data_IF_007923611539
#
_entry.id   IF_007923611539
#
_cell.length_a   1.000
_cell.length_b   1.000
_cell.length_c   1.000
_cell.angle_alpha   90.00
_cell.angle_beta   90.00
_cell.angle_gamma   90.00
#
_symmetry.space_group_name_H-M   'P 1'
#
loop_
_entity.id
_entity.type
_entity.pdbx_description
1 polymer ?
#
# COMPACT_ATOMS: atom_id res chain seq x y z
N UNK A 1 13.44 -10.98 -2.27
CA UNK A 1 12.63 -10.94 -3.47
C UNK A 1 12.84 -9.48 -3.87
N UNK A 2 13.63 -9.77 -5.01
CA UNK A 2 14.11 -8.42 -5.75
C UNK A 2 14.09 -8.52 -7.26
N UNK A 3 13.62 -7.50 -8.14
CA UNK A 3 13.02 -7.82 -9.45
C UNK A 3 14.37 -7.55 -10.27
N UNK A 4 14.49 -7.95 -11.28
CA UNK A 4 15.42 -7.03 -12.67
C UNK A 4 15.39 -5.80 -12.75
N UNK A 5 16.04 -4.81 -13.05
CA UNK A 5 15.24 -3.92 -14.27
C UNK A 5 14.54 -4.18 -15.55
N UNK A 6 14.91 -5.49 -16.00
CA UNK A 6 14.48 -6.02 -17.67
C UNK A 6 12.78 -6.40 -17.09
N UNK A 7 12.78 -7.70 -15.71
CA UNK A 7 11.61 -7.78 -15.39
C UNK A 7 10.86 -7.09 -15.10
N UNK A 8 11.37 -5.62 -14.23
CA UNK A 8 10.14 -4.43 -13.97
C UNK A 8 10.02 -3.68 -15.31
N UNK A 9 10.70 -3.42 -16.28
CA UNK A 9 9.63 -3.00 -17.71
C UNK A 9 8.91 -3.65 -18.04
N UNK A 10 8.51 -4.98 -17.87
CA UNK A 10 7.21 -5.27 -18.05
C UNK A 10 5.94 -5.04 -17.32
N UNK A 11 6.40 -4.10 -16.31
CA UNK A 11 5.34 -4.44 -15.32
C UNK A 11 5.65 -2.68 -15.03
N UNK A 12 6.23 -1.79 -15.92
CA UNK A 12 6.60 -0.27 -15.78
C UNK A 12 4.68 0.48 -15.80
N UNK A 13 4.28 -0.28 -17.12
CA UNK A 13 3.06 0.60 -17.70
C UNK A 13 2.10 0.24 -16.62
N UNK A 14 2.27 -0.06 -15.21
CA UNK A 14 0.93 -0.03 -14.44
C UNK A 14 1.54 0.90 -13.45
N UNK A 15 2.42 1.47 -13.56
CA UNK A 15 3.04 2.39 -12.38
C UNK A 15 2.43 3.71 -13.08
N UNK A 16 2.39 4.31 -11.71
CA UNK A 16 2.66 6.01 -12.30
C UNK A 16 3.71 6.59 -12.57
N UNK A 17 3.88 7.71 -13.85
CA UNK A 17 4.85 8.18 -13.65
C UNK A 17 5.26 9.02 -12.96
N UNK A 18 6.83 9.38 -12.59
CA UNK A 18 7.35 9.76 -11.41
C UNK A 18 7.18 11.55 -12.02
N UNK A 19 6.83 12.28 -11.20
CA UNK A 19 6.83 13.75 -11.68
C UNK A 19 7.59 14.26 -10.50
N UNK A 20 8.21 15.48 -10.65
CA UNK A 20 8.81 16.16 -9.38
C UNK A 20 10.16 15.39 -9.59
N UNK A 21 10.83 16.00 -8.25
CA UNK A 21 12.07 15.76 -7.82
C UNK A 21 11.47 14.39 -6.95
N UNK A 22 12.51 13.35 -7.32
CA UNK A 22 11.57 12.13 -6.44
C UNK A 22 13.32 11.08 -6.49
N UNK A 23 13.35 11.16 -5.15
CA UNK A 23 14.50 10.65 -4.46
C UNK A 23 14.79 9.19 -4.34
N UNK A 24 13.48 8.44 -4.82
CA UNK A 24 13.30 6.46 -5.12
C UNK A 24 13.06 6.44 -6.14
N UNK A 25 13.18 5.88 -7.03
CA UNK A 25 12.44 5.06 -7.76
C UNK A 25 11.26 3.99 -8.35
N UNK A 26 10.50 4.08 -9.17
CA UNK A 26 9.65 3.25 -8.77
C UNK A 26 10.48 1.77 -8.53
N UNK A 27 11.12 1.59 -9.50
CA UNK A 27 11.95 -0.25 -8.86
C UNK A 27 12.58 -0.35 -7.38
N UNK A 28 13.07 0.93 -7.11
CA UNK A 28 13.23 0.29 -5.63
C UNK A 28 11.99 0.33 -4.63
N UNK A 29 10.89 1.31 -4.68
CA UNK A 29 9.80 0.90 -4.34
C UNK A 29 8.66 -0.17 -4.26
N UNK A 30 8.92 -0.60 -5.34
CA UNK A 30 8.66 -2.04 -6.05
C UNK A 30 9.35 -2.99 -5.13
N UNK A 31 10.64 -3.26 -5.28
CA UNK A 31 11.52 -4.02 -4.35
C UNK A 31 11.05 -4.32 -3.10
N UNK A 32 10.94 -2.92 -2.57
CA UNK A 32 10.82 -2.69 -0.88
C UNK A 32 9.08 -3.54 -0.53
N UNK A 33 8.15 -2.97 -1.32
CA UNK A 33 6.81 -3.61 -1.66
C UNK A 33 6.70 -5.09 -1.69
N UNK A 34 7.58 -5.55 -2.44
CA UNK A 34 7.95 -7.43 -2.86
C UNK A 34 8.51 -8.00 -1.62
N UNK A 35 9.59 -7.28 -0.56
CA UNK A 35 10.12 -7.29 0.15
C UNK A 35 9.44 -7.54 1.25
N UNK A 36 8.75 -6.83 1.63
CA UNK A 36 7.65 -6.74 2.72
C UNK A 36 6.64 -7.98 2.58
N UNK A 37 6.04 -7.96 1.44
CA UNK A 37 5.06 -9.27 1.12
C UNK A 37 5.81 -10.14 1.52
N UNK A 38 6.54 -10.45 0.75
CA UNK A 38 7.38 -12.32 1.08
C UNK A 38 7.98 -12.51 2.45
N UNK A 39 8.82 -11.58 2.96
CA UNK A 39 8.74 -11.70 4.64
C UNK A 39 7.96 -11.79 5.90
N UNK A 40 6.54 -10.99 5.03
CA UNK A 40 5.51 -10.13 6.71
C UNK A 40 5.97 -9.69 7.19
N UNK A 41 6.96 -8.91 7.44
CA UNK A 41 7.26 -8.01 8.12
C UNK A 41 6.58 -6.64 8.62
N UNK A 42 7.05 -6.11 9.41
CA UNK A 42 6.52 -4.80 9.96
C UNK A 42 6.92 -3.96 9.06
N UNK A 43 6.80 -2.38 8.54
CA UNK A 43 7.37 -1.76 7.47
C UNK A 43 8.56 -0.76 8.64
N UNK A 44 8.78 -1.06 9.49
CA UNK A 44 9.57 -0.27 10.48
C UNK A 44 10.62 -1.52 10.51
N UNK A 45 10.51 -2.86 10.30
CA UNK A 45 12.02 -3.42 9.73
C UNK A 45 12.15 -3.87 8.58
N UNK A 46 11.92 -2.89 7.19
CA UNK A 46 12.56 -3.01 6.41
C UNK A 46 13.66 -2.55 6.75
N UNK A 47 14.35 -3.46 5.77
CA UNK A 47 16.59 -3.38 5.91
C UNK A 47 16.30 -1.78 5.02
N UNK A 48 17.18 -1.12 5.99
CA UNK A 48 17.67 0.07 5.06
C UNK A 48 18.30 0.16 3.67
N UNK A 49 18.93 -1.38 2.99
CA UNK A 49 19.49 -1.41 1.33
C UNK A 49 18.14 -0.51 0.97
N UNK A 50 16.72 -0.97 1.02
CA UNK A 50 15.79 -0.64 0.53
C UNK A 50 15.11 0.47 0.71
N UNK A 51 15.81 1.82 1.40
CA UNK A 51 15.37 2.86 1.83
C UNK A 51 14.77 3.07 2.89
N UNK A 52 14.36 4.61 3.37
CA UNK A 52 13.50 5.10 4.35
C UNK A 52 11.90 4.62 4.13
N UNK A 53 11.93 3.52 5.64
CA UNK A 53 10.58 3.04 5.02
C UNK A 53 9.32 3.40 5.58
N UNK A 54 9.27 5.06 5.55
CA UNK A 54 8.36 5.88 5.96
C UNK A 54 8.16 6.13 4.44
N UNK A 55 9.23 6.83 3.43
CA UNK A 55 8.99 6.96 2.28
C UNK A 55 7.97 5.92 1.32
N UNK A 56 8.59 4.68 1.21
CA UNK A 56 7.94 3.42 0.64
C UNK A 56 6.65 3.22 1.44
N UNK A 57 5.83 3.21 2.71
CA UNK A 57 4.90 3.12 2.88
C UNK A 57 4.06 4.18 2.50
N UNK A 58 4.15 5.26 2.89
CA UNK A 58 3.23 6.40 1.54
C UNK A 58 2.76 6.15 0.87
N UNK A 59 3.95 5.90 0.11
CA UNK A 59 3.68 5.57 -1.14
C UNK A 59 3.40 4.19 -2.04
N UNK A 60 3.57 3.44 -1.36
CA UNK A 60 2.52 1.92 -1.21
C UNK A 60 1.00 2.54 -0.75
N UNK A 61 0.59 3.14 0.19
CA UNK A 61 -0.61 3.47 0.26
C UNK A 61 -1.63 4.18 -0.59
N UNK A 62 -0.58 5.16 -0.93
CA UNK A 62 -0.99 6.09 -2.04
C UNK A 62 -1.76 5.14 -3.22
N UNK A 63 -0.58 4.30 -3.58
CA UNK A 63 -0.87 2.92 -4.93
C UNK A 63 -1.61 2.23 -4.44
N UNK A 64 -1.87 1.86 -3.45
CA UNK A 64 -3.29 1.02 -2.58
C UNK A 64 -4.06 1.26 -3.05
N UNK A 65 -4.73 2.87 -2.70
CA UNK A 65 -5.78 3.49 -2.57
C UNK A 65 -6.09 3.95 -3.96
N UNK A 66 -5.19 4.37 -5.10
CA UNK A 66 -5.46 4.53 -6.62
C UNK A 66 -5.46 2.85 -7.54
N UNK A 67 -5.54 1.59 -6.97
CA UNK A 67 -5.80 0.63 -7.54
C UNK A 67 -4.40 0.79 -8.16
N UNK A 68 -3.26 0.61 -8.08
CA UNK A 68 -1.94 0.52 -8.76
C UNK A 68 -1.43 -0.64 -8.00
N UNK A 69 -1.45 -1.03 -7.11
CA UNK A 69 -1.05 -2.30 -6.42
C UNK A 69 -1.83 -3.49 -7.16
N UNK A 70 -2.87 -3.63 -7.26
CA UNK A 70 -4.21 -4.42 -7.60
C UNK A 70 -3.52 -4.86 -9.01
N UNK A 71 -3.10 -3.96 -9.71
CA UNK A 71 -2.92 -3.80 -11.30
C UNK A 71 -1.29 -4.43 -11.53
N UNK A 72 -0.47 -3.76 -11.28
CA UNK A 72 0.41 -4.58 -11.05
C UNK A 72 1.16 -6.00 -10.49
N UNK A 73 0.19 -5.76 -9.08
CA UNK A 73 0.78 -7.44 -8.77
C UNK A 73 -0.03 -8.81 -9.89
N UNK A 74 -1.22 -8.21 -10.52
CA UNK A 74 -1.63 -8.99 -11.48
C UNK A 74 -1.00 -9.30 -12.88
N UNK A 75 0.15 -7.55 -13.20
CA UNK A 75 0.91 -8.02 -14.01
C UNK A 75 2.12 -8.90 -13.91
N UNK A 76 2.80 -8.81 -12.88
CA UNK A 76 3.81 -9.85 -11.91
C UNK A 76 3.29 -11.19 -11.71
N UNK A 77 1.98 -11.60 -11.62
CA UNK A 77 1.60 -13.51 -11.68
C UNK A 77 1.42 -13.79 -13.36
N UNK A 78 0.63 -12.61 -14.17
CA UNK A 78 0.84 -12.85 -15.61
C UNK A 78 2.00 -13.28 -16.27
N UNK A 79 3.33 -12.31 -15.69
CA UNK A 79 4.22 -12.39 -16.48
C UNK A 79 4.92 -13.53 -16.07
N UNK A 80 4.44 -14.06 -15.07
CA UNK A 80 5.46 -15.54 -13.71
C UNK A 80 6.39 -15.00 -13.55
N UNK A 81 6.53 -13.52 -12.91
CA UNK A 81 7.71 -12.91 -11.99
C UNK A 81 8.06 -13.09 -10.53
N UNK A 82 6.62 -13.30 -10.05
CA UNK A 82 6.31 -13.80 -8.67
C UNK A 82 5.54 -14.74 -8.97
N UNK A 83 5.86 -15.91 -8.19
CA UNK A 83 4.79 -17.43 -7.78
C UNK A 83 3.94 -16.73 -6.45
N UNK A 84 4.00 -15.40 -5.98
CA UNK A 84 3.68 -15.02 -5.10
C UNK A 84 1.95 -15.07 -5.22
N UNK A 85 0.93 -16.10 -4.66
CA UNK A 85 -0.76 -15.89 -4.43
C UNK A 85 -0.28 -14.74 -3.66
N UNK A 86 -1.18 -13.77 -3.95
CA UNK A 86 -1.92 -12.62 -2.49
C UNK A 86 -3.16 -13.30 -2.42
N UNK A 87 -2.93 -14.19 -1.65
CA UNK A 87 -4.00 -14.18 -0.47
C UNK A 87 -4.31 -12.64 0.32
N UNK A 88 -5.04 -12.28 0.01
CA UNK A 88 -5.29 -10.61 1.04
C UNK A 88 -4.79 -11.00 1.81
N UNK A 89 -3.90 -9.72 2.32
CA UNK A 89 -3.21 -9.69 3.09
C UNK A 89 -4.14 -8.88 4.25
N UNK A 90 -4.99 -9.28 4.79
CA UNK A 90 -5.40 -8.82 5.93
C UNK A 90 -5.02 -8.45 7.32
N UNK A 91 -4.50 -7.00 7.49
CA UNK A 91 -3.87 -6.19 8.58
C UNK A 91 -5.12 -6.22 9.44
N UNK A 92 -5.17 -6.95 10.42
CA UNK A 92 -6.24 -6.82 11.84
C UNK A 92 -6.00 -5.64 12.45
N UNK A 93 -6.68 -4.47 11.84
CA UNK A 93 -5.93 -2.82 13.14
C UNK A 93 -7.02 -3.17 14.37
N UNK A 94 -6.58 -3.38 15.26
CA UNK A 94 -7.34 -3.05 17.26
C UNK A 94 -7.52 -1.90 17.15
N UNK A 95 -8.54 -1.51 16.97
CA UNK A 95 -8.85 0.29 17.39
C UNK A 95 -9.65 -0.30 19.22
N UNK A 96 -9.00 0.42 20.02
CA UNK A 96 -10.02 0.66 21.49
C UNK A 96 -10.11 1.22 21.93
N UNK A 97 -11.20 1.63 22.24
CA UNK A 97 -12.05 3.00 22.53
C UNK A 97 -11.50 3.34 23.86
N UNK A 98 -10.92 4.45 23.95
CA UNK A 98 -10.07 5.06 25.08
C UNK A 98 -11.45 5.69 26.35
N UNK A 99 -11.50 5.84 27.13
CA UNK A 99 -12.20 6.69 27.98
C UNK A 99 -11.72 8.00 27.52
N UNK A 100 -12.56 9.32 27.53
CA UNK A 100 -12.59 10.54 27.23
C UNK A 100 -10.85 11.15 28.30
N UNK A 101 -11.38 10.93 29.09
CA UNK A 101 -10.24 11.30 30.50
C UNK A 101 -8.89 10.84 30.06
N UNK A 102 -8.70 9.58 29.36
CA UNK A 102 -7.37 8.78 28.47
C UNK A 102 -7.23 9.25 27.48
N UNK A 103 -7.69 10.24 26.61
CA UNK A 103 -6.89 10.98 25.67
C UNK A 103 -6.34 12.01 26.03
N UNK A 104 -4.44 11.92 25.88
CA UNK A 104 -3.75 13.05 26.43
C UNK A 104 -4.39 14.24 25.71
N UNK A 105 -3.98 15.45 26.56
CA UNK A 105 -3.96 17.07 26.67
C UNK A 105 -3.84 17.43 24.85
N UNK A 106 -5.35 17.89 23.92
CA UNK A 106 -5.36 18.47 23.11
C UNK A 106 -3.78 19.18 22.93
N UNK A 107 -3.25 19.08 21.72
CA UNK A 107 -1.98 19.79 21.15
C UNK A 107 -3.05 20.85 20.30
N UNK A 108 -3.12 22.16 21.14
CA UNK A 108 -3.31 23.61 20.85
C UNK A 108 -2.93 23.81 18.99
N UNK A 109 -3.97 23.67 17.99
CA UNK A 109 -3.80 23.52 17.01
C UNK A 109 -4.89 24.87 17.29
N UNK A 110 -5.03 26.33 16.46
CA UNK A 110 -6.22 27.42 16.32
C UNK A 110 -6.88 27.13 15.22
N UNK A 111 -8.47 26.55 15.85
CA UNK A 111 -9.31 27.05 15.20
C UNK A 111 -9.14 27.83 13.70
N UNK A 112 -9.89 27.25 12.36
CA UNK A 112 -10.08 27.96 11.41
C UNK A 112 -11.77 26.96 11.60
N UNK A 113 -13.07 27.75 11.43
CA UNK A 113 -13.93 27.26 11.12
C UNK A 113 -14.19 27.15 9.97
N UNK A 114 -14.51 25.83 9.50
CA UNK A 114 -15.52 25.63 8.20
C UNK A 114 -16.18 24.08 8.56
N UNK A 115 -17.28 23.84 7.87
CA UNK A 115 -18.34 22.70 7.87
C UNK A 115 -18.45 21.63 8.57
N UNK A 116 -19.76 21.55 8.96
CA UNK A 116 -20.40 20.42 9.65
C UNK A 116 -19.68 19.22 9.44
N UNK A 117 -19.81 18.18 10.34
CA UNK A 117 -19.09 16.88 10.19
C UNK A 117 -20.16 16.10 9.83
N UNK A 118 -19.75 15.65 8.59
CA UNK A 118 -20.48 14.26 7.78
C UNK A 118 -20.37 12.93 8.85
N UNK A 119 -21.06 12.56 9.16
CA UNK A 119 -20.80 11.29 10.28
C UNK A 119 -19.27 10.23 10.18
N UNK A 120 -18.30 10.28 10.82
CA UNK A 120 -17.57 9.35 10.34
C UNK A 120 -17.48 7.62 10.44
N UNK A 121 -17.49 7.91 9.35
CA UNK A 121 -17.49 6.18 8.91
C UNK A 121 -15.80 6.19 9.42
N UNK A 122 -15.75 4.84 9.78
CA UNK A 122 -14.38 3.77 9.92
C UNK A 122 -13.67 4.18 9.46
N UNK A 123 -12.62 4.91 9.48
CA UNK A 123 -11.30 4.93 8.35
C UNK A 123 -10.83 3.88 7.88
N UNK A 124 -10.74 3.40 6.71
CA UNK A 124 -10.64 2.57 6.01
C UNK A 124 -9.10 2.34 5.69
N UNK A 125 -8.41 1.52 6.47
CA UNK A 125 -6.92 1.67 6.57
C UNK A 125 -6.74 0.19 5.39
N UNK A 126 -7.54 -0.88 5.48
CA UNK A 126 -7.55 -2.30 4.91
C UNK A 126 -7.49 -1.70 3.17
N UNK A 127 -6.13 -2.20 2.54
CA UNK A 127 -6.46 -2.66 1.31
C UNK A 127 -7.33 -4.32 1.09
N UNK A 128 -7.91 -4.68 0.03
CA UNK A 128 -8.43 -5.70 -0.36
C UNK A 128 -8.39 -5.78 -1.79
N UNK A 129 -7.58 -6.22 -2.50
CA UNK A 129 -7.69 -6.21 -3.53
C UNK A 129 -9.05 -7.03 -4.09
N UNK A 130 -9.66 -6.49 -4.62
CA UNK A 130 -10.60 -6.80 -5.55
C UNK A 130 -10.65 -8.26 -6.29
N UNK A 131 -11.00 -9.08 -6.23
CA UNK A 131 -11.51 -10.04 -6.89
C UNK A 131 -12.25 -10.36 -7.99
N UNK A 132 -11.80 -10.10 -9.21
CA UNK A 132 -12.28 -10.25 -10.50
C UNK A 132 -12.81 -11.47 -10.37
N UNK A 133 -13.90 -12.13 -9.93
CA UNK A 133 -14.83 -13.08 -10.23
C UNK A 133 -14.45 -13.75 -11.66
N UNK A 134 -13.96 -14.83 -11.57
CA UNK A 134 -14.08 -15.06 -12.78
C UNK A 134 -15.15 -15.56 -13.37
N UNK A 135 -15.73 -15.13 -14.52
CA UNK A 135 -17.17 -15.47 -15.07
C UNK A 135 -17.07 -17.24 -15.01
N UNK A 136 -18.13 -17.62 -14.60
CA UNK A 136 -18.12 -19.17 -14.84
C UNK A 136 -18.04 -19.44 -16.13
N UNK A 137 -17.90 -20.59 -16.50
CA UNK A 137 -18.30 -21.05 -18.59
C UNK A 137 -19.72 -21.28 -18.30
N UNK A 138 -20.14 -20.73 -19.07
CA UNK A 138 -22.26 -20.37 -19.67
C UNK A 138 -22.32 -22.27 -19.80
N UNK A 139 -23.40 -23.05 -18.97
CA UNK A 139 -23.80 -23.85 -19.86
C UNK A 139 -24.90 -23.08 -20.46
#
# INVERSE_FOLDING_TARGET
>A
MEITPAQFSLIEHCLPAQRGNVSMTNLQVVNAILYVAEHGCKWRGLPKRFGNWHTVYTRMNRWAKAGVLDRMFAQLQKSQIVRIKIEAVSLDSTSVKVHPDGTGALKKTARRPSASPAVDGTPRFIWLPQMLEQPSPLD
#
